data_IF_519247765161
#
_entry.id   IF_519247765161
#
_cell.length_a   1.000
_cell.length_b   1.000
_cell.length_c   1.000
_cell.angle_alpha   90.00
_cell.angle_beta   90.00
_cell.angle_gamma   90.00
#
_symmetry.space_group_name_H-M   'P 1'
#
loop_
_entity.id
_entity.type
_entity.pdbx_description
1 polymer ?
#
# COMPACT_ATOMS: atom_id res chain seq x y z
N UNK A 1 -27.49 8.06 20.96
CA UNK A 1 -27.03 7.06 20.00
C UNK A 1 -26.86 7.40 18.52
N UNK A 2 -25.60 7.50 18.29
CA UNK A 2 -25.80 8.08 16.92
C UNK A 2 -26.18 7.20 15.77
N UNK A 3 -27.44 7.26 15.07
CA UNK A 3 -27.93 6.58 13.77
C UNK A 3 -28.00 7.31 12.48
N UNK A 4 -27.14 8.40 12.66
CA UNK A 4 -25.76 9.21 10.90
C UNK A 4 -25.20 8.21 10.75
N UNK A 5 -24.86 7.66 11.25
CA UNK A 5 -23.33 6.46 11.34
C UNK A 5 -23.95 5.77 10.21
N UNK A 6 -23.15 5.63 8.71
CA UNK A 6 -23.21 4.17 7.87
C UNK A 6 -22.37 3.64 7.94
N UNK A 7 -22.99 2.56 7.94
CA UNK A 7 -22.29 1.24 8.27
C UNK A 7 -22.17 -0.10 6.85
N UNK A 8 -21.09 -0.14 6.29
CA UNK A 8 -20.45 -1.40 5.21
C UNK A 8 -20.49 -2.96 5.69
N UNK A 9 -21.79 -3.38 5.36
CA UNK A 9 -21.37 -4.80 5.97
C UNK A 9 -21.13 -5.77 4.20
N UNK A 10 -19.92 -6.27 4.41
CA UNK A 10 -19.01 -6.70 3.18
C UNK A 10 -19.29 -8.19 3.26
N UNK A 11 -19.77 -9.18 2.72
CA UNK A 11 -19.93 -10.23 2.40
C UNK A 11 -19.16 -11.32 1.17
N UNK A 12 -18.41 -12.33 1.34
CA UNK A 12 -17.63 -13.02 0.65
C UNK A 12 -18.51 -14.07 0.20
N UNK A 13 -18.47 -14.63 -0.90
CA UNK A 13 -19.06 -16.21 -0.76
C UNK A 13 -18.01 -17.46 -1.14
N UNK A 14 -17.70 -18.14 -0.60
CA UNK A 14 -17.08 -19.07 -0.37
C UNK A 14 -16.91 -19.82 -1.99
N UNK A 15 -15.65 -20.25 -2.50
CA UNK A 15 -15.30 -20.87 -3.89
C UNK A 15 -16.72 -22.06 -3.89
N UNK A 16 -17.52 -22.23 -4.79
CA UNK A 16 -18.35 -23.30 -4.98
C UNK A 16 -19.64 -23.14 -4.69
N UNK A 17 -19.58 -21.88 -3.39
CA UNK A 17 -20.93 -21.91 -2.97
C UNK A 17 -21.96 -20.62 -3.96
N UNK A 18 -23.21 -20.73 -4.19
CA UNK A 18 -24.55 -19.61 -4.63
C UNK A 18 -24.96 -18.52 -3.80
N UNK A 19 -24.75 -17.10 -4.09
CA UNK A 19 -25.09 -16.62 -3.59
C UNK A 19 -26.49 -16.45 -3.58
N UNK A 20 -27.07 -16.29 -2.22
CA UNK A 20 -28.66 -16.57 -2.26
C UNK A 20 -29.37 -15.07 -2.25
N UNK A 21 -29.56 -14.82 -3.24
CA UNK A 21 -30.11 -13.53 -4.04
C UNK A 21 -31.37 -13.15 -3.05
N UNK A 22 -32.31 -14.35 -2.75
CA UNK A 22 -33.58 -13.65 -2.07
C UNK A 22 -33.49 -13.37 -0.83
N UNK A 23 -32.49 -14.00 -0.38
CA UNK A 23 -32.28 -13.56 1.41
C UNK A 23 -31.44 -12.31 1.71
N UNK A 24 -30.90 -11.86 0.66
CA UNK A 24 -29.84 -10.94 0.87
C UNK A 24 -29.94 -9.83 -0.77
N UNK A 25 -31.31 -9.32 -0.84
CA UNK A 25 -31.91 -8.57 -2.14
C UNK A 25 -31.20 -6.99 -2.18
N UNK A 26 -31.09 -6.64 -0.61
CA UNK A 26 -30.76 -5.42 -0.70
C UNK A 26 -28.91 -5.50 -0.59
N UNK A 27 -28.13 -6.57 -1.00
CA UNK A 27 -26.38 -6.56 -1.00
C UNK A 27 -26.46 -6.37 -2.72
N UNK A 28 -25.45 -5.53 -3.34
CA UNK A 28 -24.86 -5.29 -4.39
C UNK A 28 -23.99 -6.27 -5.07
N UNK A 29 -23.38 -6.52 -5.67
CA UNK A 29 -21.89 -7.13 -6.14
C UNK A 29 -21.02 -6.32 -6.65
N UNK A 30 -19.98 -6.10 -6.09
CA UNK A 30 -19.01 -5.32 -5.92
C UNK A 30 -17.82 -5.69 -6.50
N UNK A 31 -17.67 -6.77 -6.79
CA UNK A 31 -16.41 -7.25 -7.68
C UNK A 31 -16.92 -8.99 -7.40
N UNK A 32 -16.38 -10.05 -8.49
CA UNK A 32 -16.99 -11.63 -8.69
C UNK A 32 -17.15 -11.89 -6.87
N UNK A 33 -17.83 -12.43 -6.47
CA UNK A 33 -18.42 -13.21 -5.23
C UNK A 33 -18.17 -12.31 -3.95
N UNK A 34 -18.29 -10.79 -3.88
CA UNK A 34 -18.22 -9.89 -3.28
C UNK A 34 -19.14 -9.03 -2.83
N UNK A 35 -20.52 -8.91 -2.27
CA UNK A 35 -21.08 -8.29 -2.19
C UNK A 35 -21.23 -7.37 -0.88
N UNK A 36 -21.78 -5.73 -0.63
CA UNK A 36 -21.78 -4.83 -0.41
C UNK A 36 -23.42 -4.41 -0.27
N UNK A 37 -23.83 -3.92 1.45
CA UNK A 37 -24.83 -3.12 1.82
C UNK A 37 -25.15 -2.34 2.54
N UNK A 38 -25.16 -1.04 2.77
CA UNK A 38 -25.20 0.10 3.61
C UNK A 38 -26.06 0.01 4.88
N UNK A 39 -26.24 0.10 5.95
CA UNK A 39 -27.06 0.37 7.20
C UNK A 39 -26.49 1.23 8.40
N UNK A 40 -27.48 1.52 8.92
CA UNK A 40 -27.29 2.23 10.29
C UNK A 40 -26.41 1.25 11.11
N UNK A 41 -26.03 1.41 12.03
CA UNK A 41 -25.04 0.32 13.12
C UNK A 41 -25.66 -1.06 13.56
N UNK A 42 -27.24 -0.65 14.19
CA UNK A 42 -27.68 -2.06 14.69
C UNK A 42 -28.57 -2.47 13.88
N UNK A 43 -28.46 -1.76 12.64
CA UNK A 43 -28.84 -2.98 11.11
C UNK A 43 -27.83 -3.77 10.59
N UNK A 44 -26.72 -3.29 10.56
CA UNK A 44 -25.54 -3.73 9.81
C UNK A 44 -25.30 -4.86 10.94
N UNK A 45 -25.19 -4.78 12.29
CA UNK A 45 -24.82 -6.25 12.98
C UNK A 45 -25.73 -6.98 12.99
N UNK A 46 -27.28 -6.58 12.84
CA UNK A 46 -28.33 -7.89 12.43
C UNK A 46 -27.59 -8.76 11.21
N UNK A 47 -27.75 -7.67 10.19
CA UNK A 47 -26.99 -8.47 8.76
C UNK A 47 -26.02 -8.92 8.66
N UNK A 48 -24.93 -8.78 9.01
CA UNK A 48 -23.56 -9.11 9.78
C UNK A 48 -23.69 -10.60 10.53
N UNK A 49 -24.46 -11.04 11.53
CA UNK A 49 -24.95 -11.65 12.08
C UNK A 49 -25.57 -12.97 11.27
N UNK A 50 -26.93 -12.71 10.83
CA UNK A 50 -27.62 -13.15 9.56
C UNK A 50 -26.74 -14.31 8.21
N UNK A 51 -25.74 -13.13 8.36
CA UNK A 51 -24.95 -13.75 6.66
C UNK A 51 -23.61 -14.58 7.11
N UNK A 52 -23.08 -14.48 8.69
CA UNK A 52 -22.89 -15.75 8.94
C UNK A 52 -23.13 -17.04 9.49
N UNK A 53 -24.24 -16.88 9.87
CA UNK A 53 -25.40 -18.19 10.02
C UNK A 53 -25.00 -18.75 8.33
N UNK A 54 -25.39 -18.13 7.18
CA UNK A 54 -25.07 -18.78 6.23
C UNK A 54 -23.93 -19.54 6.04
N UNK A 55 -22.67 -18.99 6.63
CA UNK A 55 -21.54 -19.67 6.37
C UNK A 55 -20.68 -18.40 5.03
N UNK A 56 -21.27 -17.37 5.16
CA UNK A 56 -20.41 -16.41 4.84
C UNK A 56 -19.07 -15.81 5.17
N UNK A 57 -17.95 -15.79 4.62
CA UNK A 57 -16.88 -14.41 5.41
C UNK A 57 -17.61 -12.99 5.13
N UNK A 58 -17.62 -12.57 6.42
CA UNK A 58 -18.24 -11.54 6.36
C UNK A 58 -17.36 -10.00 7.29
N UNK A 59 -17.41 -8.60 6.49
CA UNK A 59 -17.26 -7.73 7.77
C UNK A 59 -17.75 -6.77 7.63
N UNK A 60 -17.73 -5.66 8.58
CA UNK A 60 -18.16 -4.69 9.02
C UNK A 60 -17.70 -3.62 9.55
N UNK A 61 -18.05 -2.43 8.44
CA UNK A 61 -16.92 -1.20 9.06
C UNK A 61 -17.92 0.26 8.61
N UNK A 62 -17.03 1.62 9.28
CA UNK A 62 -17.53 2.89 8.54
C UNK A 62 -17.67 2.96 7.43
N UNK A 63 -18.62 3.46 6.98
CA UNK A 63 -18.56 3.99 5.36
C UNK A 63 -17.24 4.59 4.92
N UNK A 64 -17.21 5.28 5.98
CA UNK A 64 -15.87 6.01 5.69
C UNK A 64 -14.25 5.54 5.28
N UNK A 65 -14.45 4.13 5.65
CA UNK A 65 -13.75 3.49 5.73
C UNK A 65 -12.98 2.58 4.20
N UNK A 66 -14.49 2.69 4.03
CA UNK A 66 -14.56 1.66 2.33
C UNK A 66 -13.86 2.62 1.31
N UNK A 67 -13.51 2.10 0.24
CA UNK A 67 -13.04 2.74 -1.14
C UNK A 67 -14.01 3.21 -1.98
N UNK A 68 -13.99 4.86 -2.58
CA UNK A 68 -15.03 5.56 -3.16
C UNK A 68 -14.37 4.78 -4.85
N UNK A 69 -15.72 4.73 -5.10
CA UNK A 69 -15.30 4.61 -6.76
C UNK A 69 -14.59 5.79 -7.87
N UNK A 70 -14.93 6.73 -7.12
CA UNK A 70 -14.38 7.99 -7.58
C UNK A 70 -13.06 8.94 -6.81
N UNK A 71 -12.21 7.72 -5.95
CA UNK A 71 -11.28 8.69 -6.13
C UNK A 71 -9.95 8.76 -6.52
N UNK A 72 -10.17 7.99 -7.74
CA UNK A 72 -8.74 8.32 -8.82
C UNK A 72 -9.43 9.30 -9.29
N UNK A 73 -10.15 9.68 -9.88
CA UNK A 73 -10.84 10.79 -10.29
C UNK A 73 -10.53 11.83 -9.79
N UNK A 74 -10.99 12.06 -8.79
CA UNK A 74 -10.89 13.06 -7.70
C UNK A 74 -9.26 13.31 -7.28
N UNK A 75 -8.53 12.61 -7.25
CA UNK A 75 -7.16 12.42 -7.16
C UNK A 75 -6.55 13.29 -8.20
N UNK A 76 -6.62 12.97 -9.66
CA UNK A 76 -5.98 13.02 -10.94
C UNK A 76 -6.37 14.95 -10.99
N UNK A 77 -8.03 15.49 -10.86
CA UNK A 77 -8.67 16.35 -10.73
C UNK A 77 -7.52 17.55 -9.88
N UNK A 78 -7.54 16.98 -8.64
CA UNK A 78 -6.81 18.12 -7.49
C UNK A 78 -5.05 18.03 -7.71
N UNK A 79 -4.71 17.24 -8.23
CA UNK A 79 -3.37 17.18 -8.23
C UNK A 79 -3.23 16.38 -9.77
N UNK A 80 -3.09 17.87 -10.76
CA UNK A 80 -2.46 17.00 -12.64
C UNK A 80 -0.72 16.83 -12.06
N UNK A 81 -0.61 16.27 -13.39
CA UNK A 81 0.93 16.13 -13.28
C UNK A 81 1.95 17.52 -13.93
N UNK A 82 2.98 17.35 -13.40
CA UNK A 82 3.75 18.24 -13.89
C UNK A 82 4.43 18.14 -14.79
N UNK A 83 4.52 18.69 -16.35
CA UNK A 83 5.20 18.31 -17.02
C UNK A 83 4.67 16.87 -17.79
N UNK A 84 3.48 16.95 -17.60
CA UNK A 84 3.01 15.95 -18.22
C UNK A 84 3.43 14.46 -17.56
N UNK A 85 3.74 14.35 -16.38
CA UNK A 85 4.46 13.19 -15.35
C UNK A 85 4.00 13.45 -14.16
N UNK A 86 4.06 12.13 -12.94
CA UNK A 86 3.77 12.19 -11.62
C UNK A 86 4.97 11.79 -11.45
N UNK A 87 5.67 11.94 -10.49
CA UNK A 87 6.59 11.85 -9.68
C UNK A 87 6.32 10.44 -8.24
N UNK A 88 6.39 9.38 -8.71
CA UNK A 88 6.46 8.36 -7.87
C UNK A 88 6.76 8.89 -5.99
N UNK A 89 5.47 8.88 -5.70
CA UNK A 89 6.30 9.71 -3.76
C UNK A 89 7.16 8.55 -3.22
N UNK A 90 7.34 7.43 -3.49
CA UNK A 90 7.65 5.78 -3.18
C UNK A 90 9.48 5.60 -2.90
N UNK A 91 9.47 5.85 -4.74
CA UNK A 91 10.82 5.97 -5.41
C UNK A 91 11.75 7.06 -6.21
N UNK A 92 10.70 8.27 -6.62
CA UNK A 92 10.74 9.37 -7.24
C UNK A 92 10.59 9.35 -8.48
N UNK A 93 10.41 7.94 -9.12
CA UNK A 93 10.62 7.46 -10.51
C UNK A 93 9.71 8.71 -10.92
N UNK A 94 9.71 9.53 -12.08
CA UNK A 94 8.46 10.25 -13.21
C UNK A 94 7.99 8.90 -14.16
N UNK A 95 6.51 9.07 -14.00
CA UNK A 95 5.54 7.76 -14.68
C UNK A 95 4.64 8.99 -15.47
N UNK A 96 4.40 8.56 -16.03
CA UNK A 96 3.31 9.11 -16.96
C UNK A 96 2.04 8.87 -16.38
N UNK A 97 0.65 9.50 -16.70
CA UNK A 97 -0.54 9.15 -15.89
C UNK A 97 -1.15 7.88 -16.26
N UNK A 98 -0.83 7.17 -17.58
CA UNK A 98 -1.62 5.90 -17.91
C UNK A 98 -0.89 4.67 -17.09
N UNK A 99 0.39 4.97 -16.69
CA UNK A 99 1.26 4.17 -15.89
C UNK A 99 1.09 4.04 -14.16
N UNK A 100 0.14 5.55 -14.25
CA UNK A 100 0.46 6.12 -12.79
C UNK A 100 -0.88 4.92 -11.76
N UNK A 101 -0.22 5.04 -10.45
CA UNK A 101 -1.44 4.39 -9.54
C UNK A 101 -1.62 5.26 -8.54
N UNK A 102 -2.80 5.48 -8.12
CA UNK A 102 -3.60 6.21 -6.84
C UNK A 102 -2.98 5.43 -5.85
N UNK A 103 -2.59 5.54 -4.88
CA UNK A 103 -2.13 4.24 -4.08
C UNK A 103 -3.08 5.31 -2.29
N UNK A 104 -3.37 4.75 -1.28
CA UNK A 104 -3.84 5.47 0.12
C UNK A 104 -2.47 4.98 0.78
N UNK A 105 -2.15 5.91 1.59
CA UNK A 105 -1.11 6.01 2.23
C UNK A 105 -1.41 5.18 3.57
N UNK A 106 -2.20 5.19 4.30
CA UNK A 106 -3.31 4.46 4.95
C UNK A 106 -3.88 3.29 4.23
N UNK A 107 -3.37 2.24 3.94
CA UNK A 107 -4.37 1.39 3.18
C UNK A 107 -5.96 1.29 3.30
N UNK A 108 -6.60 1.20 2.53
CA UNK A 108 -8.54 0.69 2.97
C UNK A 108 -8.41 -0.26 3.46
N UNK A 109 -7.77 -1.61 3.45
CA UNK A 109 -7.96 -3.09 4.13
C UNK A 109 -7.45 -2.76 5.08
N UNK A 110 -6.34 -2.17 5.44
CA UNK A 110 -5.92 -1.32 7.06
C UNK A 110 -7.43 -0.78 8.12
N UNK A 111 -7.40 0.29 7.11
CA UNK A 111 -8.73 1.22 7.89
C UNK A 111 -10.07 0.25 7.94
N UNK A 112 -10.77 -1.00 7.24
CA UNK A 112 -11.12 -1.62 7.44
C UNK A 112 -11.38 -2.75 8.34
N UNK A 113 -9.99 -2.94 9.30
CA UNK A 113 -9.95 -4.33 9.72
C UNK A 113 -8.78 -3.61 11.03
N UNK A 114 -8.32 -2.69 10.76
CA UNK A 114 -7.30 -2.45 12.45
C UNK A 114 -7.69 -0.98 13.08
N UNK A 115 -8.13 -1.38 14.04
CA UNK A 115 -8.58 0.01 15.02
C UNK A 115 -7.41 0.79 15.49
N UNK A 116 -6.01 0.33 15.08
CA UNK A 116 -5.27 1.63 15.36
C UNK A 116 -5.00 2.52 13.83
N UNK A 117 -5.33 1.84 12.58
CA UNK A 117 -5.37 2.45 11.20
C UNK A 117 -6.65 3.02 10.99
N UNK A 118 -8.35 3.16 11.81
CA UNK A 118 -9.03 3.77 12.30
C UNK A 118 -9.11 4.87 12.78
N UNK A 119 -8.05 5.24 14.02
CA UNK A 119 -7.70 6.05 14.82
C UNK A 119 -7.35 6.94 14.12
N UNK A 120 -5.64 6.99 12.98
CA UNK A 120 -4.64 7.40 12.30
C UNK A 120 -5.82 8.00 11.29
N UNK A 121 -6.70 7.30 10.91
CA UNK A 121 -7.93 7.89 9.72
C UNK A 121 -8.74 8.88 10.40
N UNK A 122 -9.44 9.09 11.65
CA UNK A 122 -10.27 9.38 12.17
C UNK A 122 -9.36 10.72 12.98
N UNK A 123 -8.25 10.48 13.04
CA UNK A 123 -7.62 11.90 13.21
C UNK A 123 -7.16 12.57 12.51
N UNK A 124 -6.96 12.28 11.38
CA UNK A 124 -6.10 13.18 10.22
C UNK A 124 -7.02 13.33 9.16
N UNK A 125 -7.69 12.34 8.46
CA UNK A 125 -8.86 12.78 7.68
C UNK A 125 -10.36 12.70 7.62
N UNK A 126 -10.60 13.92 7.26
CA UNK A 126 -12.41 14.20 7.52
C UNK A 126 -13.08 13.74 6.96
N UNK A 127 -12.87 13.61 5.51
CA UNK A 127 -13.57 12.49 4.63
C UNK A 127 -13.36 10.81 4.67
N UNK A 128 -12.27 10.56 5.46
CA UNK A 128 -11.42 9.45 6.08
C UNK A 128 -10.98 8.36 4.98
N UNK A 129 -10.93 7.36 4.52
CA UNK A 129 -9.59 6.86 3.78
C UNK A 129 -9.76 7.25 1.97
N UNK A 130 -10.88 8.20 1.50
CA UNK A 130 -10.64 8.58 0.60
C UNK A 130 -10.54 10.06 0.24
N UNK A 131 -9.76 10.86 1.51
CA UNK A 131 -9.26 12.07 1.63
C UNK A 131 -7.94 12.42 1.07
N UNK A 132 -7.89 13.58 0.00
CA UNK A 132 -6.95 13.85 -0.88
C UNK A 132 -5.45 13.42 0.09
N UNK A 133 -5.31 14.26 1.02
CA UNK A 133 -4.04 13.94 1.56
C UNK A 133 -4.34 12.53 1.94
N UNK A 134 -4.74 11.65 2.23
CA UNK A 134 -4.28 10.07 2.35
C UNK A 134 -4.21 9.44 0.74
N UNK A 135 -4.34 10.11 -0.45
CA UNK A 135 -3.69 10.09 -1.57
C UNK A 135 -2.50 10.20 -2.44
N UNK A 136 -2.27 9.51 -2.86
CA UNK A 136 -0.74 10.39 -3.62
C UNK A 136 -0.64 9.34 -4.77
N UNK A 137 0.60 9.39 -5.67
CA UNK A 137 0.57 9.35 -7.00
C UNK A 137 1.88 8.42 -6.77
N UNK A 138 1.59 6.87 -6.89
CA UNK A 138 3.09 6.03 -7.23
C UNK A 138 3.15 4.92 -8.44
N UNK A 139 4.02 4.45 -8.27
CA UNK A 139 3.92 3.51 -9.66
C UNK A 139 3.97 2.07 -8.89
N UNK A 140 3.16 1.14 -10.37
CA UNK A 140 2.82 -0.11 -9.99
C UNK A 140 3.59 -0.88 -8.84
N UNK A 141 4.53 -0.77 -9.31
CA UNK A 141 6.14 -2.15 -8.81
C UNK A 141 6.05 -1.50 -6.93
N UNK A 142 5.93 -0.18 -6.43
CA UNK A 142 6.02 0.54 -5.07
C UNK A 142 4.61 0.63 -4.46
N UNK A 143 3.25 0.44 -5.22
CA UNK A 143 2.10 0.37 -4.83
C UNK A 143 2.09 -1.03 -4.28
N UNK A 144 2.41 -2.06 -4.99
CA UNK A 144 2.58 -3.81 -4.50
C UNK A 144 3.67 -4.11 -3.66
N UNK A 145 4.81 -2.95 -3.77
CA UNK A 145 5.54 -4.05 -2.76
C UNK A 145 5.54 -2.76 -1.12
N UNK A 146 4.62 -1.96 -0.95
CA UNK A 146 3.53 -1.09 0.35
C UNK A 146 3.00 -2.61 0.33
N UNK A 147 1.30 -2.38 -0.12
CA UNK A 147 0.60 -3.70 -0.16
C UNK A 147 -0.02 -2.82 1.37
N UNK A 148 -0.53 -3.48 2.08
CA UNK A 148 -1.64 -2.77 3.15
C UNK A 148 -0.92 -2.62 4.06
N UNK A 149 0.84 -2.55 4.44
CA UNK A 149 1.77 -1.77 5.00
C UNK A 149 1.54 -0.50 5.01
N UNK A 150 1.48 0.23 6.38
CA UNK A 150 1.79 1.98 6.27
C UNK A 150 2.84 2.38 7.51
N UNK A 151 4.01 1.70 7.40
CA UNK A 151 4.92 1.84 8.77
C UNK A 151 5.26 3.32 8.40
N UNK A 152 6.10 3.87 9.62
CA UNK A 152 6.58 5.41 9.17
C UNK A 152 7.27 5.94 7.85
N UNK A 153 8.17 4.82 7.56
CA UNK A 153 8.84 4.89 6.23
C UNK A 153 8.12 5.19 4.90
N UNK A 154 7.12 4.49 4.74
CA UNK A 154 5.89 5.36 3.51
C UNK A 154 5.29 6.17 3.99
N UNK A 155 4.92 6.69 4.97
CA UNK A 155 3.79 7.88 5.71
C UNK A 155 5.06 9.54 5.49
N UNK A 156 6.44 9.08 5.60
CA UNK A 156 7.06 9.73 5.11
C UNK A 156 7.38 10.54 3.82
N UNK A 157 7.46 9.05 2.95
CA UNK A 157 7.94 9.53 1.86
C UNK A 157 6.55 10.07 0.83
N UNK A 158 5.25 9.41 1.46
CA UNK A 158 3.89 10.53 1.14
C UNK A 158 4.26 11.83 0.87
N UNK A 159 4.42 12.53 2.77
CA UNK A 159 4.48 13.30 2.98
C UNK A 159 5.58 14.46 1.93
N UNK A 160 6.58 13.61 1.69
CA UNK A 160 7.88 14.76 0.92
C UNK A 160 8.40 14.50 -0.30
N UNK A 161 7.95 12.65 -0.41
CA UNK A 161 8.21 12.71 -1.90
C UNK A 161 7.90 12.76 -3.26
N UNK A 162 6.62 13.98 -3.08
CA UNK A 162 6.33 14.51 -4.41
C UNK A 162 7.68 15.76 -4.84
N UNK A 163 8.26 16.53 -3.85
CA UNK A 163 9.11 17.35 -4.15
C UNK A 163 10.22 16.91 -5.10
N UNK A 164 10.60 17.31 -5.73
CA UNK A 164 12.35 16.92 -6.24
C UNK A 164 13.29 17.11 -5.91
N UNK A 165 13.33 18.00 -4.62
CA UNK A 165 14.24 17.94 -3.68
C UNK A 165 14.56 16.97 -2.75
N UNK A 166 13.12 16.41 -2.38
CA UNK A 166 13.49 15.38 -1.69
C UNK A 166 14.17 14.16 -1.71
N UNK A 167 13.78 13.58 -3.30
CA UNK A 167 14.97 12.40 -3.92
C UNK A 167 16.27 13.01 -4.26
N UNK A 168 16.37 14.33 -4.65
CA UNK A 168 17.59 14.92 -4.89
C UNK A 168 18.26 14.33 -3.03
N UNK A 169 17.97 14.72 -2.54
CA UNK A 169 18.26 14.60 -1.19
C UNK A 169 18.67 13.50 -0.45
N UNK A 170 17.62 12.51 -0.83
CA UNK A 170 17.89 10.91 -0.85
C UNK A 170 18.35 9.88 -1.63
N UNK A 171 19.04 10.67 -2.60
CA UNK A 171 20.20 9.86 -4.03
C UNK A 171 21.95 10.60 -3.02
N UNK A 172 21.40 11.69 -2.65
CA UNK A 172 22.94 12.39 -2.20
C UNK A 172 23.52 11.64 -1.31
N UNK A 173 22.26 11.55 -0.18
CA UNK A 173 22.77 10.82 1.05
C UNK A 173 23.11 9.43 0.92
N UNK A 174 22.32 9.06 -0.27
CA UNK A 174 22.47 7.29 -0.55
C UNK A 174 23.82 7.19 -1.32
N UNK A 175 24.25 8.20 -1.64
CA UNK A 175 25.96 8.42 -2.38
C UNK A 175 26.91 8.72 -1.84
N UNK A 176 27.01 9.66 -0.27
CA UNK A 176 27.34 9.33 1.04
C UNK A 176 27.50 8.55 1.76
N UNK A 177 26.31 7.67 1.95
CA UNK A 177 26.56 6.28 2.33
C UNK A 177 27.62 5.10 2.17
N UNK A 178 27.22 5.03 0.80
CA UNK A 178 27.64 4.44 -0.34
C UNK A 178 29.43 4.68 -0.30
N UNK A 179 29.73 5.97 0.00
CA UNK A 179 31.57 6.32 -0.10
C UNK A 179 31.41 5.83 1.30
N UNK A 180 31.09 6.32 2.32
CA UNK A 180 31.77 6.12 4.04
C UNK A 180 31.89 4.30 4.07
N UNK A 181 30.75 3.65 3.39
CA UNK A 181 30.89 1.91 3.37
C UNK A 181 32.06 1.93 2.54
N UNK A 182 32.22 1.98 1.28
CA UNK A 182 33.32 1.74 0.25
C UNK A 182 34.87 2.69 0.92
N UNK A 183 35.13 3.41 1.86
CA UNK A 183 36.01 3.83 2.49
C UNK A 183 36.61 2.86 3.77
N UNK A 184 35.65 2.60 4.33
CA UNK A 184 35.43 1.75 5.48
C UNK A 184 36.14 0.31 5.21
N UNK A 185 36.06 -0.10 4.08
CA UNK A 185 36.27 -1.50 3.94
C UNK A 185 37.75 -1.41 2.78
N UNK A 186 37.89 -0.05 2.20
CA UNK A 186 38.95 0.02 2.27
C UNK A 186 40.01 0.07 2.91
N UNK A 187 39.82 0.71 3.72
CA UNK A 187 40.62 0.77 5.52
C UNK A 187 40.80 -0.62 6.17
N UNK A 188 39.57 -1.53 6.14
CA UNK A 188 39.92 -2.79 6.79
C UNK A 188 40.63 -3.64 5.62
N UNK A 189 40.73 -3.32 4.41
CA UNK A 189 41.19 -4.21 3.61
C UNK A 189 43.32 -4.06 3.49
N UNK A 190 43.21 -2.80 3.75
CA UNK A 190 44.47 -2.28 4.30
C UNK A 190 45.22 -2.86 5.45
N UNK A 191 44.26 -2.59 6.74
CA UNK A 191 44.74 -2.78 8.00
C UNK A 191 44.66 -4.23 7.96
N UNK A 192 43.64 -5.52 7.39
CA UNK A 192 44.24 -6.73 7.31
C UNK A 192 44.91 -7.34 7.25
N UNK A 193 45.81 -6.86 5.91
CA UNK A 193 47.41 -6.95 4.46
C UNK A 193 46.42 -8.11 4.39
N UNK A 194 44.75 -8.28 3.68
CA UNK A 194 44.26 -9.56 2.96
C UNK A 194 45.55 -10.32 1.80
N UNK A 195 45.61 -11.13 1.88
CA UNK A 195 47.07 -11.73 1.04
C UNK A 195 46.04 -11.70 0.17
N UNK A 196 46.52 -11.21 -1.44
CA UNK A 196 45.80 -11.62 -2.44
C UNK A 196 45.82 -13.40 -2.87
N UNK A 197 46.64 -13.78 -1.96
CA UNK A 197 47.23 -15.05 -2.61
C UNK A 197 46.07 -16.54 -2.02
N UNK A 198 45.20 -15.67 -1.45
CA UNK A 198 44.50 -16.74 -0.71
C UNK A 198 42.57 -16.74 -1.57
N UNK A 199 42.98 -15.79 -2.10
CA UNK A 199 41.37 -16.00 -3.54
C UNK A 199 41.78 -16.38 -4.95
N UNK A 200 42.86 -16.78 -5.19
CA UNK A 200 42.99 -18.21 -6.16
C UNK A 200 44.01 -19.04 -6.19
N UNK A 201 43.46 -20.30 -5.07
CA UNK A 201 44.24 -21.60 -5.14
C UNK A 201 45.13 -21.34 -6.77
N UNK A 202 46.30 -21.38 -6.47
CA UNK A 202 47.34 -21.87 -7.32
C UNK A 202 47.84 -23.08 -7.21
N UNK A 203 47.05 -24.28 -8.07
CA UNK A 203 47.04 -25.64 -7.76
C UNK A 203 46.18 -26.62 -8.70
N UNK A 204 46.17 -25.62 -9.78
CA UNK A 204 45.48 -26.59 -10.67
C UNK A 204 46.51 -27.42 -11.77
N UNK A 205 47.46 -28.17 -11.22
CA UNK A 205 48.51 -28.92 -12.12
C UNK A 205 47.63 -29.96 -13.03
N UNK A 206 47.39 -29.10 -13.80
CA UNK A 206 46.74 -30.48 -15.10
C UNK A 206 47.82 -31.62 -15.07
N UNK A 207 47.36 -32.72 -14.85
CA UNK A 207 48.09 -34.31 -14.75
C UNK A 207 47.99 -34.16 -16.78
N UNK A 208 49.81 -34.04 -16.72
CA UNK A 208 50.58 -34.03 -18.10
C UNK A 208 50.11 -35.92 -18.72
N UNK A 209 49.48 -35.60 -19.86
CA UNK A 209 49.70 -37.06 -20.80
C UNK A 209 51.07 -37.08 -21.45
N UNK A 210 51.05 -38.51 -20.78
CA UNK A 210 52.23 -39.51 -21.62
C UNK A 210 51.60 -41.00 -21.16
#
# INVERSE_FOLDING_TARGET
MDDREIYIVELHVPAGRKFRRWRFRDFSETSSGTYQAEYGKRKAAKRLRKAEKYGYRVRMYRKRYGRSGTYRYRFMKAYPPENGKYRCVYCGKKIRPDKMTVDHVIPVDAAKTSKKAQRLIDRRYENGVNDLDNLVPCCYRCNQKKGSTYSWRWRIRARYGRRAGYWRFVHLVRLLVFLVVLLAAFFLAVRFRVPLRQLFPSGAVCPAVF
#
